data_IF_061173933276
#
_entry.id   IF_061173933276
#
_cell.length_a   1.000
_cell.length_b   1.000
_cell.length_c   1.000
_cell.angle_alpha   90.00
_cell.angle_beta   90.00
_cell.angle_gamma   90.00
#
_symmetry.space_group_name_H-M   'P 1'
#
loop_
_entity.id
_entity.type
_entity.pdbx_description
1 polymer ?
#
# COMPACT_ATOMS: atom_id res chain seq x y z
N UNK A 1 -7.43 -22.55 18.05
CA UNK A 1 -6.39 -21.30 18.36
C UNK A 1 -5.20 -21.79 17.80
N UNK A 2 -4.08 -21.38 17.11
CA UNK A 2 -2.96 -21.16 16.60
C UNK A 2 -1.83 -20.89 17.60
N UNK A 3 -0.97 -21.60 18.64
CA UNK A 3 -0.02 -20.90 19.46
C UNK A 3 0.84 -20.05 18.69
N UNK A 4 0.89 -19.07 19.50
CA UNK A 4 1.36 -17.77 19.00
C UNK A 4 3.20 -17.99 18.68
N UNK A 5 3.54 -17.98 17.52
CA UNK A 5 5.36 -18.12 17.22
C UNK A 5 6.01 -16.82 17.49
N UNK A 6 7.18 -17.40 17.14
CA UNK A 6 7.88 -15.98 17.58
C UNK A 6 8.48 -15.44 16.21
N UNK A 7 8.24 -14.36 16.70
CA UNK A 7 8.65 -13.26 15.52
C UNK A 7 10.11 -13.53 14.64
N UNK A 8 9.71 -13.18 13.01
CA UNK A 8 11.43 -13.23 12.64
C UNK A 8 11.83 -11.84 12.03
N UNK A 9 12.69 -11.75 12.28
CA UNK A 9 13.80 -10.16 12.07
C UNK A 9 14.14 -10.68 10.87
N UNK A 10 13.98 -9.94 9.69
CA UNK A 10 14.65 -10.20 8.27
C UNK A 10 15.85 -8.96 8.47
N UNK A 11 17.02 -9.18 8.02
CA UNK A 11 18.13 -8.42 7.87
C UNK A 11 18.10 -8.35 6.58
N UNK A 12 19.03 -7.12 6.89
CA UNK A 12 19.15 -5.65 5.61
C UNK A 12 19.30 -6.66 4.12
N UNK A 13 20.58 -6.85 4.27
CA UNK A 13 21.18 -8.27 3.11
C UNK A 13 20.58 -8.61 2.25
N UNK A 14 19.37 -9.24 3.13
CA UNK A 14 18.37 -10.11 2.57
C UNK A 14 17.62 -9.93 1.42
N UNK A 15 17.31 -8.06 1.51
CA UNK A 15 16.33 -7.30 0.69
C UNK A 15 17.06 -6.73 -0.49
N UNK A 16 18.39 -6.65 -0.41
CA UNK A 16 19.65 -6.00 -1.82
C UNK A 16 19.22 -7.59 -2.86
N UNK A 17 19.30 -8.75 -2.10
CA UNK A 17 19.59 -9.72 -3.07
C UNK A 17 18.37 -10.06 -3.69
N UNK A 18 17.17 -9.78 -3.74
CA UNK A 18 15.61 -9.64 -4.25
C UNK A 18 15.69 -11.07 -4.35
N UNK A 19 15.41 -11.53 -3.36
CA UNK A 19 14.99 -13.33 -3.09
C UNK A 19 13.64 -13.23 -2.99
N UNK A 20 13.05 -14.43 -3.96
CA UNK A 20 11.19 -14.46 -4.22
C UNK A 20 10.58 -14.63 -2.52
N UNK A 21 11.25 -15.12 -1.67
CA UNK A 21 10.75 -15.61 -0.68
C UNK A 21 11.39 -14.74 0.77
N UNK A 22 11.28 -13.49 1.09
CA UNK A 22 11.90 -12.98 2.31
C UNK A 22 11.27 -12.82 3.10
N UNK A 23 10.08 -12.52 3.03
CA UNK A 23 9.02 -12.74 4.08
C UNK A 23 8.07 -14.47 4.69
N UNK A 24 8.52 -14.41 6.00
CA UNK A 24 7.42 -15.31 6.08
C UNK A 24 6.05 -15.15 6.45
N UNK A 25 5.28 -15.77 5.83
CA UNK A 25 3.65 -15.20 6.43
C UNK A 25 3.46 -15.17 7.79
N UNK A 26 2.81 -14.34 8.24
CA UNK A 26 1.92 -14.44 9.26
C UNK A 26 2.99 -14.77 10.62
N UNK A 27 4.34 -13.83 10.05
CA UNK A 27 5.46 -14.09 11.54
C UNK A 27 6.17 -13.01 11.50
N UNK A 28 5.79 -11.03 10.98
CA UNK A 28 6.47 -10.52 11.45
C UNK A 28 5.69 -9.30 12.09
N UNK A 29 6.23 -8.45 13.18
CA UNK A 29 5.52 -7.51 13.32
C UNK A 29 5.70 -6.17 12.52
N UNK A 30 3.78 -5.69 12.37
CA UNK A 30 3.87 -4.68 11.60
C UNK A 30 4.89 -3.54 11.45
N UNK A 31 5.57 -3.10 12.44
CA UNK A 31 6.16 -1.85 12.86
C UNK A 31 7.70 -2.19 11.95
N UNK A 32 8.09 -3.33 12.61
CA UNK A 32 9.24 -4.54 11.94
C UNK A 32 9.27 -3.85 9.88
N UNK A 33 7.97 -4.71 9.82
CA UNK A 33 7.79 -4.43 8.40
C UNK A 33 7.48 -2.97 7.62
N UNK A 34 7.10 -2.04 8.18
CA UNK A 34 7.08 -0.88 8.22
C UNK A 34 8.36 -0.34 8.06
N UNK A 35 8.99 -0.46 9.11
CA UNK A 35 10.99 -0.13 8.72
C UNK A 35 11.35 -0.53 7.83
N UNK A 36 11.05 -1.17 7.22
CA UNK A 36 11.94 -2.04 6.14
C UNK A 36 11.42 -1.19 4.96
N UNK A 37 10.02 -1.09 4.88
CA UNK A 37 9.64 -0.17 3.35
C UNK A 37 9.98 1.25 3.84
N UNK A 38 10.14 1.54 4.71
CA UNK A 38 10.75 3.28 4.75
C UNK A 38 12.04 3.54 4.70
N UNK A 39 13.35 1.85 4.63
CA UNK A 39 14.60 2.05 4.70
C UNK A 39 13.97 2.00 2.84
N UNK A 40 13.80 1.17 2.27
CA UNK A 40 14.03 0.45 1.09
C UNK A 40 13.09 2.26 0.20
N UNK A 41 12.29 2.73 0.66
CA UNK A 41 11.61 3.89 -0.23
C UNK A 41 12.65 5.05 -0.44
N UNK A 42 13.74 5.10 0.88
CA UNK A 42 14.27 5.95 0.81
C UNK A 42 15.50 5.62 0.06
N UNK A 43 16.10 4.98 -0.60
CA UNK A 43 17.50 4.32 -1.30
C UNK A 43 17.50 5.07 -2.73
N UNK A 44 18.73 5.66 -2.98
CA UNK A 44 18.94 6.33 -4.00
C UNK A 44 19.95 6.10 -4.69
N UNK A 45 20.65 6.27 -6.01
CA UNK A 45 21.76 6.26 -6.74
C UNK A 45 22.36 4.74 -6.26
N UNK A 46 23.52 4.52 -5.78
CA UNK A 46 24.36 3.78 -5.53
C UNK A 46 23.46 2.45 -4.72
N UNK A 47 22.87 2.91 -3.34
CA UNK A 47 22.44 2.12 -2.90
C UNK A 47 20.63 1.58 -3.12
N UNK A 48 20.49 1.86 -4.36
CA UNK A 48 19.20 1.25 -4.48
C UNK A 48 19.19 -0.11 -5.08
N UNK A 49 18.43 -1.06 -4.60
CA UNK A 49 18.87 -2.75 -4.87
C UNK A 49 18.54 -2.99 -6.44
N UNK A 50 18.97 -3.97 -6.54
CA UNK A 50 18.84 -4.57 -8.07
C UNK A 50 17.51 -4.36 -8.36
N UNK A 51 16.64 -4.89 -7.64
CA UNK A 51 15.11 -4.79 -8.40
C UNK A 51 14.89 -3.50 -8.78
N UNK A 52 15.65 -2.25 -7.94
CA UNK A 52 14.57 -0.83 -7.55
C UNK A 52 15.41 -0.30 -8.50
N UNK A 53 16.84 -0.62 -8.98
CA UNK A 53 17.73 0.10 -10.81
C UNK A 53 16.84 -0.53 -11.79
N UNK A 54 16.54 -2.03 -11.87
CA UNK A 54 15.79 -1.89 -12.74
C UNK A 54 14.24 -2.06 -13.08
N UNK A 55 13.68 -1.39 -12.21
CA UNK A 55 12.44 -0.70 -12.15
C UNK A 55 12.32 1.08 -12.36
N UNK A 56 13.55 1.18 -11.91
CA UNK A 56 13.44 2.50 -12.21
C UNK A 56 13.85 2.86 -13.98
N UNK A 57 15.11 2.00 -14.64
CA UNK A 57 15.49 1.41 -15.79
C UNK A 57 14.10 1.44 -16.63
N UNK A 58 13.14 1.04 -16.10
CA UNK A 58 11.98 1.06 -16.95
C UNK A 58 11.27 2.04 -16.81
N UNK A 59 11.06 2.06 -16.01
CA UNK A 59 9.72 3.92 -15.48
C UNK A 59 10.75 4.67 -16.06
N UNK A 60 11.46 5.33 -16.39
CA UNK A 60 12.42 6.13 -17.35
C UNK A 60 12.68 5.81 -18.73
N UNK A 61 12.44 4.53 -19.40
CA UNK A 61 12.74 4.17 -20.86
C UNK A 61 11.32 3.53 -21.43
N UNK A 62 10.55 3.44 -20.40
CA UNK A 62 8.88 3.06 -21.19
C UNK A 62 8.00 3.96 -20.96
N UNK A 63 7.31 4.11 -22.67
CA UNK A 63 6.71 4.96 -22.80
C UNK A 63 5.13 5.01 -21.60
N UNK A 64 4.79 3.41 -21.02
CA UNK A 64 3.66 3.10 -20.36
C UNK A 64 3.74 4.00 -19.21
N UNK A 65 5.09 4.45 -18.18
CA UNK A 65 4.95 5.08 -17.43
C UNK A 65 4.67 6.58 -17.25
N UNK A 66 4.85 7.23 -18.55
CA UNK A 66 4.37 8.75 -18.98
C UNK A 66 2.85 9.27 -18.61
N UNK A 67 2.42 8.95 -17.43
CA UNK A 67 1.11 9.57 -17.30
C UNK A 67 0.89 10.96 -17.15
N UNK A 68 1.72 11.69 -17.57
CA UNK A 68 1.79 13.03 -17.75
C UNK A 68 1.28 13.38 -19.45
N UNK A 69 1.93 12.71 -20.20
CA UNK A 69 1.50 12.58 -21.39
C UNK A 69 -0.16 12.32 -21.84
N UNK A 70 -1.14 13.14 -22.52
CA UNK A 70 -1.88 12.84 -23.06
C UNK A 70 -2.24 12.69 -24.78
N UNK A 71 -0.49 12.16 -24.89
CA UNK A 71 -0.50 12.23 -26.67
C UNK A 71 -0.28 10.16 -26.69
N UNK A 72 -0.23 9.98 -25.52
CA UNK A 72 0.38 8.39 -25.21
C UNK A 72 -0.69 7.73 -25.46
N UNK A 73 -1.05 6.69 -26.75
CA UNK A 73 -1.86 5.53 -27.16
C UNK A 73 -2.11 4.41 -26.60
N UNK A 74 -1.99 4.72 -24.95
CA UNK A 74 -1.71 3.56 -24.12
C UNK A 74 -2.77 3.09 -23.00
N UNK A 75 -3.83 2.00 -23.43
CA UNK A 75 -4.88 2.08 -22.16
C UNK A 75 -4.58 2.32 -20.45
N UNK A 76 -5.72 2.80 -19.57
CA UNK A 76 -5.51 3.18 -18.50
C UNK A 76 -5.47 1.60 -17.73
N UNK A 77 -6.15 0.56 -18.64
CA UNK A 77 -5.34 -0.42 -18.18
C UNK A 77 -3.96 -1.23 -17.94
N UNK A 78 -3.65 -1.15 -19.16
CA UNK A 78 -2.27 -1.39 -19.28
C UNK A 78 -1.17 -0.56 -18.31
N UNK A 79 -1.40 1.08 -17.93
CA UNK A 79 -0.79 1.95 -17.35
C UNK A 79 -0.86 1.14 -16.03
N UNK A 80 -2.08 1.04 -14.95
CA UNK A 80 -2.12 0.30 -13.91
C UNK A 80 -1.60 -1.34 -13.99
N UNK A 81 -1.60 -1.80 -14.92
CA UNK A 81 -0.80 -3.23 -14.50
C UNK A 81 0.63 -3.59 -14.79
N UNK A 82 1.07 -2.18 -15.46
CA UNK A 82 2.94 -2.27 -16.01
C UNK A 82 3.26 -1.26 -13.97
N UNK A 83 2.05 -0.52 -13.51
CA UNK A 83 2.94 0.49 -12.14
C UNK A 83 2.85 -0.79 -11.02
N UNK A 84 1.80 -1.95 -11.34
CA UNK A 84 1.70 -2.57 -10.12
C UNK A 84 3.36 -3.50 -9.54
N UNK A 85 3.56 -3.99 -10.38
CA UNK A 85 5.24 -4.62 -10.33
C UNK A 85 6.19 -3.60 -10.18
N UNK A 86 6.35 -2.61 -10.84
CA UNK A 86 7.18 -1.36 -10.89
C UNK A 86 6.94 -0.86 -9.07
N UNK A 87 5.78 -0.72 -8.56
CA UNK A 87 5.71 -0.40 -6.77
C UNK A 87 6.00 -1.68 -6.67
N UNK A 88 5.99 -3.00 -6.74
CA UNK A 88 6.04 -3.67 -5.79
C UNK A 88 7.76 -3.97 -5.73
N UNK A 89 8.44 -4.02 -6.57
CA UNK A 89 9.67 -4.05 -6.43
C UNK A 89 10.67 -2.66 -6.47
N UNK A 90 9.54 -1.24 -6.00
CA UNK A 90 10.56 -0.38 -5.51
C UNK A 90 10.27 -0.16 -4.21
N UNK A 91 8.99 -0.75 -3.60
CA UNK A 91 8.59 -0.55 -2.44
C UNK A 91 8.59 -1.69 -1.20
N UNK A 92 8.36 -2.86 -1.97
CA UNK A 92 7.34 -3.79 -1.06
C UNK A 92 8.36 -5.45 -1.82
N UNK A 93 9.36 -5.22 -1.98
CA UNK A 93 10.58 -6.20 -2.44
C UNK A 93 10.63 -7.23 -3.16
N UNK A 94 9.34 -6.66 -4.43
CA UNK A 94 8.85 -7.61 -5.34
C UNK A 94 7.96 -8.75 -4.76
N UNK A 95 7.48 -8.63 -3.11
CA UNK A 95 6.91 -9.78 -2.55
C UNK A 95 5.77 -9.84 -2.65
N UNK A 96 4.67 -9.06 -3.36
CA UNK A 96 3.43 -8.88 -3.48
C UNK A 96 3.11 -9.53 -4.94
N UNK A 97 3.88 -9.43 -6.09
CA UNK A 97 3.63 -9.86 -7.14
C UNK A 97 4.23 -11.36 -7.20
N UNK A 98 5.12 -11.56 -6.44
CA UNK A 98 5.95 -13.04 -6.02
C UNK A 98 4.91 -13.79 -5.46
N UNK A 99 4.24 -13.47 -5.12
CA UNK A 99 2.93 -13.69 -4.22
C UNK A 99 1.56 -14.15 -4.75
N UNK A 100 1.27 -15.37 -4.74
CA UNK A 100 0.23 -16.38 -4.88
C UNK A 100 -1.11 -15.96 -4.16
N UNK A 101 -0.30 -14.69 -3.15
CA UNK A 101 -1.68 -14.80 -2.28
C UNK A 101 -2.43 -13.56 -2.29
N UNK A 102 -1.42 -12.52 -2.90
CA UNK A 102 -2.14 -11.51 -3.76
C UNK A 102 -2.41 -11.24 -5.35
N UNK A 103 -3.63 -10.59 -5.46
CA UNK A 103 -4.46 -10.10 -6.65
C UNK A 103 -4.72 -9.54 -7.02
N UNK A 104 -4.38 -8.49 -7.80
CA UNK A 104 -4.49 -6.88 -8.65
C UNK A 104 -5.83 -7.35 -9.54
N UNK A 105 -7.12 -6.82 -9.35
CA UNK A 105 -7.96 -6.71 -10.77
C UNK A 105 -7.99 -5.37 -10.81
N UNK A 106 -8.16 -5.39 -12.29
CA UNK A 106 -8.56 -3.66 -12.68
C UNK A 106 -9.89 -3.48 -13.39
N UNK A 107 -10.74 -2.62 -13.18
CA UNK A 107 -12.44 -3.03 -13.74
C UNK A 107 -12.36 -1.57 -13.86
N UNK A 108 -11.46 -0.90 -14.90
CA UNK A 108 -11.87 0.20 -15.57
C UNK A 108 -13.50 0.68 -16.23
N UNK A 109 -14.46 -0.41 -16.24
CA UNK A 109 -15.61 -0.27 -16.77
C UNK A 109 -16.55 -0.18 -15.84
N UNK A 110 -16.19 -0.05 -14.71
CA UNK A 110 -16.89 0.31 -13.66
C UNK A 110 -16.60 1.66 -12.96
N UNK A 111 -17.47 2.54 -12.14
CA UNK A 111 -16.81 3.84 -11.88
C UNK A 111 -17.33 3.91 -10.58
N UNK A 112 -16.49 4.93 -10.05
CA UNK A 112 -16.31 5.52 -8.17
C UNK A 112 -17.85 5.97 -7.76
N UNK A 113 -18.86 6.41 -8.68
CA UNK A 113 -19.94 6.68 -9.23
C UNK A 113 -21.05 5.70 -8.98
N UNK A 114 -20.90 4.42 -8.82
CA UNK A 114 -21.82 3.29 -8.38
C UNK A 114 -20.99 2.29 -7.81
N UNK A 115 -19.74 2.37 -7.38
CA UNK A 115 -19.04 1.55 -5.94
C UNK A 115 -17.86 2.58 -5.56
N UNK A 116 -17.99 1.75 -4.31
CA UNK A 116 -16.17 2.50 -3.58
C UNK A 116 -15.29 2.53 -5.27
N UNK A 117 -14.35 3.41 -4.68
CA UNK A 117 -13.01 3.90 -5.36
C UNK A 117 -12.08 2.80 -5.67
N UNK A 118 -11.94 1.87 -4.50
CA UNK A 118 -11.42 0.34 -4.77
C UNK A 118 -12.28 -0.36 -3.37
N UNK A 119 -11.79 -1.45 -4.18
CA UNK A 119 -12.53 -2.98 -2.88
C UNK A 119 -11.43 -3.54 -2.23
N UNK A 120 -10.71 -3.83 -1.27
CA UNK A 120 -10.06 -4.80 -0.51
C UNK A 120 -10.65 -5.67 -0.10
N UNK A 121 -10.45 -6.82 -0.17
CA UNK A 121 -11.10 -8.45 0.08
C UNK A 121 -10.29 -9.67 0.50
N UNK A 122 -10.84 -10.15 1.43
CA UNK A 122 -9.93 -11.54 1.34
C UNK A 122 -11.09 -12.64 1.24
N UNK A 123 -9.97 -13.67 0.79
CA UNK A 123 -10.92 -15.44 0.37
C UNK A 123 -10.14 -16.25 1.48
N UNK A 124 -10.47 -17.20 1.97
CA UNK A 124 -9.88 -18.15 2.25
C UNK A 124 -9.73 -19.04 1.33
N UNK A 125 -8.55 -19.64 1.57
CA UNK A 125 -8.55 -21.23 0.38
C UNK A 125 -8.23 -22.59 0.77
N UNK A 126 -8.93 -22.82 0.46
CA UNK A 126 -7.84 -25.13 1.08
C UNK A 126 -7.55 -24.72 0.31
N UNK A 127 -5.99 -24.74 0.80
CA UNK A 127 -4.66 -25.45 0.31
C UNK A 127 -4.93 -27.35 0.56
N UNK A 128 -5.66 -27.71 -0.71
CA UNK A 128 -5.93 -29.49 -0.57
C UNK A 128 -4.83 -30.29 -0.28
N UNK A 129 -3.63 -29.62 -0.60
CA UNK A 129 -2.69 -30.39 -0.60
C UNK A 129 -1.97 -30.78 0.90
N UNK A 130 -1.91 -29.90 1.68
CA UNK A 130 -1.72 -29.56 3.03
C UNK A 130 -2.48 -29.35 3.97
N UNK A 131 -3.98 -29.68 3.73
CA UNK A 131 -4.94 -29.45 4.73
C UNK A 131 -4.73 -27.61 5.42
N UNK A 132 -4.08 -26.56 4.93
CA UNK A 132 -3.86 -25.83 5.12
C UNK A 132 -4.95 -24.52 5.20
N UNK A 133 -5.65 -23.80 6.07
CA UNK A 133 -6.32 -23.06 5.24
C UNK A 133 -5.30 -21.51 4.87
N UNK A 134 -5.50 -21.12 4.13
CA UNK A 134 -4.47 -20.13 3.34
C UNK A 134 -5.42 -18.73 2.81
N UNK A 135 -4.97 -17.91 3.18
CA UNK A 135 -5.93 -16.45 2.63
C UNK A 135 -5.18 -15.47 1.27
N UNK A 136 -6.12 -15.51 0.14
CA UNK A 136 -5.83 -14.54 -0.92
C UNK A 136 -6.57 -13.41 -0.86
N UNK A 137 -5.63 -12.11 -0.70
CA UNK A 137 -5.85 -11.23 -0.57
C UNK A 137 -6.35 -10.62 -2.07
N UNK A 138 -6.99 -9.54 -2.47
CA UNK A 138 -7.65 -9.25 -3.67
C UNK A 138 -7.60 -7.68 -3.46
N UNK A 139 -7.54 -6.97 -4.40
CA UNK A 139 -7.62 -5.68 -4.92
C UNK A 139 -8.53 -5.08 -5.77
N UNK A 140 -9.75 -4.59 -5.89
CA UNK A 140 -10.47 -4.17 -7.11
C UNK A 140 -10.04 -2.22 -7.03
N UNK A 141 -9.54 -2.60 -8.64
CA UNK A 141 -9.44 -0.83 -8.74
C UNK A 141 -10.18 -0.38 -9.58
N UNK A 142 -11.21 0.47 -9.71
CA UNK A 142 -12.60 0.86 -10.44
C UNK A 142 -11.78 2.17 -11.48
N UNK A 143 -13.02 2.73 -12.14
CA UNK A 143 -12.31 4.01 -13.10
C UNK A 143 -12.29 4.97 -12.02
N UNK A 144 -11.40 5.58 -11.61
CA UNK A 144 -11.65 7.34 -10.73
C UNK A 144 -12.08 8.39 -11.60
N UNK A 145 -12.87 9.44 -11.17
CA UNK A 145 -13.21 10.33 -11.48
C UNK A 145 -11.60 11.28 -11.48
N UNK A 146 -12.12 12.41 -12.80
CA UNK A 146 -10.55 13.48 -13.00
C UNK A 146 -11.15 14.05 -14.16
N UNK A 147 -10.45 15.40 -14.08
CA UNK A 147 -10.70 16.48 -15.13
C UNK A 147 -9.75 15.66 -16.60
N UNK A 148 -8.68 15.57 -15.81
CA UNK A 148 -7.54 14.80 -17.49
C UNK A 148 -7.20 13.50 -16.63
N UNK A 149 -6.83 12.66 -17.71
CA UNK A 149 -6.17 11.41 -18.43
C UNK A 149 -5.54 11.16 -16.77
N UNK A 150 -4.60 12.04 -16.79
CA UNK A 150 -3.22 12.18 -16.02
C UNK A 150 -3.84 12.11 -14.31
N UNK A 151 -5.17 12.79 -13.86
CA UNK A 151 -5.75 13.11 -12.72
C UNK A 151 -5.91 11.55 -12.45
N UNK A 152 -7.47 11.27 -13.26
CA UNK A 152 -8.15 9.64 -12.68
C UNK A 152 -6.82 8.66 -12.99
N UNK A 153 -5.51 8.89 -13.60
CA UNK A 153 -4.50 7.85 -13.22
C UNK A 153 -3.80 7.87 -12.12
N UNK A 154 -3.33 9.50 -11.52
CA UNK A 154 -2.59 9.51 -10.26
C UNK A 154 -3.62 9.09 -9.30
N UNK A 155 -4.75 9.03 -9.39
CA UNK A 155 -6.15 9.12 -8.66
C UNK A 155 -5.87 7.02 -7.96
N UNK A 156 -5.74 6.83 -9.48
CA UNK A 156 -6.15 4.93 -9.38
C UNK A 156 -4.58 4.81 -9.00
N UNK A 157 -3.80 5.32 -8.95
CA UNK A 157 -2.20 4.83 -8.81
C UNK A 157 -1.76 4.82 -7.53
N UNK A 158 -2.47 6.04 -6.86
CA UNK A 158 -2.74 6.53 -5.34
C UNK A 158 -3.29 5.43 -4.35
N UNK A 159 -4.70 5.15 -4.95
CA UNK A 159 -5.20 3.67 -4.70
C UNK A 159 -4.96 3.01 -4.37
N UNK A 160 -4.14 2.07 -5.83
CA UNK A 160 -2.94 0.76 -5.75
C UNK A 160 -1.70 1.05 -5.11
N UNK A 161 -1.07 2.11 -4.48
CA UNK A 161 0.09 1.77 -3.45
C UNK A 161 -0.38 2.17 -2.56
N UNK A 162 -2.07 2.33 -1.84
CA UNK A 162 -2.79 2.37 -0.60
C UNK A 162 -3.06 0.72 -0.61
N UNK A 163 -3.68 0.46 -1.21
CA UNK A 163 -4.07 -1.15 -1.33
C UNK A 163 -2.88 -2.07 -1.23
N UNK A 164 -1.55 -1.86 -1.93
CA UNK A 164 -0.59 -2.64 -1.66
C UNK A 164 -0.30 -2.39 -0.12
N UNK A 165 -0.12 -1.19 0.31
CA UNK A 165 0.44 -1.06 1.75
C UNK A 165 -0.58 -2.29 2.50
N UNK A 166 -1.98 -2.27 2.71
CA UNK A 166 -2.55 -3.10 3.11
C UNK A 166 -2.14 -4.54 2.92
N UNK A 167 -2.26 -4.82 1.45
CA UNK A 167 -1.90 -6.54 1.45
C UNK A 167 -0.61 -6.48 1.98
N UNK A 168 0.41 -5.95 2.38
CA UNK A 168 1.69 -6.23 2.72
C UNK A 168 1.79 -6.28 3.98
N UNK A 169 0.98 -5.47 4.53
CA UNK A 169 1.08 -6.10 6.02
C UNK A 169 -0.23 -7.10 6.54
N UNK A 170 -1.01 -7.46 5.53
CA UNK A 170 -1.93 -8.57 5.36
C UNK A 170 -1.18 -9.72 5.36
N UNK A 171 -0.53 -9.61 4.85
CA UNK A 171 0.42 -10.93 4.50
C UNK A 171 1.18 -11.18 5.52
N UNK A 172 1.93 -10.49 5.79
CA UNK A 172 3.69 -10.53 6.34
C UNK A 172 3.19 -10.33 7.86
N UNK A 173 2.10 -9.93 8.47
CA UNK A 173 2.51 -9.27 9.67
C UNK A 173 2.06 -9.99 10.70
N UNK A 174 2.19 -10.67 12.19
CA UNK A 174 1.81 -11.47 13.05
C UNK A 174 0.23 -11.07 13.04
N UNK A 175 -1.28 -12.16 13.45
CA UNK A 175 -1.82 -11.96 13.73
C UNK A 175 -2.47 -12.53 14.83
N UNK A 176 -1.35 -12.53 15.79
CA UNK A 176 -1.47 -13.05 17.15
C UNK A 176 -2.40 -11.55 18.02
N UNK A 177 -3.41 -11.75 18.49
CA UNK A 177 -4.07 -10.22 19.11
C UNK A 177 -3.06 -9.65 20.19
N UNK A 178 -2.18 -10.28 20.54
CA UNK A 178 -1.34 -9.46 21.84
C UNK A 178 -0.33 -8.54 20.49
N UNK A 179 -0.33 -9.01 19.35
CA UNK A 179 0.82 -8.49 18.01
C UNK A 179 0.09 -7.77 17.34
N UNK A 180 -1.57 -7.37 17.51
CA UNK A 180 -2.28 -6.43 16.68
C UNK A 180 -1.72 -4.65 16.92
N UNK A 181 -0.92 -4.38 16.17
CA UNK A 181 -0.83 -3.18 16.43
C UNK A 181 -1.41 -1.79 15.10
N UNK A 182 -2.90 -2.78 14.40
CA UNK A 182 -3.57 -2.08 13.67
C UNK A 182 -5.10 -1.83 14.41
N UNK A 183 -5.50 0.13 13.81
CA UNK A 183 -6.52 0.00 14.27
C UNK A 183 -7.93 -0.22 13.69
N UNK A 184 -8.05 -1.07 12.65
CA UNK A 184 -8.98 -1.70 11.84
C UNK A 184 -8.59 -3.13 11.67
N UNK A 185 -9.89 -3.82 11.03
CA UNK A 185 -9.68 -4.54 10.05
C UNK A 185 -8.94 -4.59 8.76
N UNK A 186 -8.83 -3.15 7.98
CA UNK A 186 -8.03 -3.17 6.98
C UNK A 186 -6.44 -2.94 6.92
N UNK A 187 -6.15 -2.53 8.62
CA UNK A 187 -5.00 -2.47 8.91
C UNK A 187 -4.04 -1.45 8.85
N UNK A 188 -5.01 -0.49 9.12
CA UNK A 188 -4.77 1.02 9.27
C UNK A 188 -3.57 1.57 10.72
N UNK A 189 -2.74 1.01 10.88
CA UNK A 189 -2.10 0.96 11.91
C UNK A 189 -1.11 2.52 11.91
N UNK A 190 -0.29 2.61 13.31
CA UNK A 190 0.97 3.27 13.05
C UNK A 190 1.74 2.82 12.39
N UNK A 191 2.11 1.67 11.98
CA UNK A 191 2.61 1.05 11.12
C UNK A 191 2.57 1.71 9.65
N UNK A 192 0.94 1.03 9.18
CA UNK A 192 0.36 1.89 7.94
C UNK A 192 0.98 3.18 7.53
N UNK A 193 0.34 4.47 8.67
CA UNK A 193 1.36 5.82 9.12
C UNK A 193 2.41 5.75 8.29
N UNK A 194 3.06 5.42 9.14
CA UNK A 194 4.39 5.10 8.75
C UNK A 194 5.47 5.18 7.79
N UNK A 195 4.99 3.68 6.93
CA UNK A 195 4.98 3.15 5.84
C UNK A 195 4.88 4.20 4.52
N UNK A 196 3.47 4.60 4.56
CA UNK A 196 2.34 4.83 3.64
C UNK A 196 3.16 6.81 3.61
N UNK A 197 3.52 7.20 4.45
CA UNK A 197 3.99 8.79 4.63
C UNK A 197 5.62 8.52 3.41
N UNK A 198 6.34 7.29 4.37
CA UNK A 198 7.30 7.46 3.52
C UNK A 198 7.47 6.57 1.83
N UNK A 199 6.35 6.29 1.44
CA UNK A 199 6.21 6.24 0.05
C UNK A 199 5.54 7.35 -0.59
N UNK A 200 4.88 8.23 0.11
CA UNK A 200 4.50 9.48 -0.55
C UNK A 200 5.59 10.49 -0.24
N UNK A 201 6.41 10.53 0.14
CA UNK A 201 7.72 11.24 0.45
C UNK A 201 8.40 11.22 -1.38
N UNK A 202 8.86 9.66 -1.37
CA UNK A 202 9.22 8.76 -1.92
C UNK A 202 8.91 9.12 -3.59
N UNK A 203 7.48 9.10 -4.03
CA UNK A 203 6.87 9.34 -5.13
C UNK A 203 6.97 11.06 -5.14
N UNK A 204 6.46 11.87 -4.17
CA UNK A 204 6.76 12.96 -3.81
C UNK A 204 8.62 14.03 -4.85
N UNK A 205 9.07 12.90 -4.44
CA UNK A 205 10.93 13.31 -4.82
C UNK A 205 10.81 13.78 -6.10
N UNK A 206 11.38 15.23 -6.42
CA UNK A 206 11.19 15.62 -8.44
C UNK A 206 12.47 14.63 -8.81
N UNK A 207 13.58 14.53 -7.94
CA UNK A 207 14.75 14.03 -8.82
C UNK A 207 14.52 12.72 -8.54
N UNK A 208 13.34 11.79 -8.10
CA UNK A 208 13.12 10.25 -8.03
C UNK A 208 11.78 9.86 -9.17
N UNK A 209 10.91 10.04 -8.95
CA UNK A 209 9.46 9.61 -9.09
C UNK A 209 8.75 10.60 -9.55
N UNK A 210 8.56 12.12 -9.42
CA UNK A 210 8.00 12.99 -9.24
C UNK A 210 6.64 12.72 -10.25
N UNK A 211 6.10 11.95 -9.72
CA UNK A 211 4.62 11.75 -9.04
C UNK A 211 3.13 12.01 -8.18
N UNK A 212 3.64 12.49 -7.42
CA UNK A 212 2.66 13.34 -6.03
C UNK A 212 1.69 13.05 -5.97
N UNK A 213 1.81 11.30 -5.22
CA UNK A 213 1.11 10.46 -4.99
C UNK A 213 0.54 10.78 -3.43
N UNK A 214 -0.51 10.65 -3.25
CA UNK A 214 -1.31 10.26 -1.85
C UNK A 214 -1.93 9.98 -1.65
N UNK A 215 -1.65 8.96 -0.50
CA UNK A 215 -2.24 7.53 0.48
C UNK A 215 -3.67 7.83 0.82
N UNK A 216 -3.81 8.95 0.73
CA UNK A 216 -5.50 9.72 1.69
C UNK A 216 -5.50 9.53 2.88
N UNK A 217 -4.24 9.44 2.95
CA UNK A 217 -3.76 9.15 5.01
C UNK A 217 -4.32 9.46 5.95
N UNK A 218 -4.48 10.46 5.75
CA UNK A 218 -5.69 11.52 7.06
C UNK A 218 -7.01 10.84 6.73
N UNK A 219 -7.61 10.99 5.76
CA UNK A 219 -8.31 10.33 5.20
C UNK A 219 -8.64 8.60 6.26
N UNK A 220 -7.59 8.02 5.58
CA UNK A 220 -7.44 6.70 6.42
C UNK A 220 -7.45 6.84 7.62
N UNK A 221 -6.53 7.57 8.42
CA UNK A 221 -7.08 7.42 9.52
C UNK A 221 -7.83 7.58 10.51
N UNK A 222 -8.71 8.47 9.84
CA UNK A 222 -9.93 9.37 10.42
C UNK A 222 -10.96 7.95 10.47
N UNK A 223 -10.98 7.54 9.02
CA UNK A 223 -11.85 6.39 9.10
C UNK A 223 -11.24 5.16 10.07
N UNK A 224 -10.57 5.10 10.68
CA UNK A 224 -10.08 3.80 11.38
C UNK A 224 -10.04 4.48 12.70
N UNK A 225 -9.99 5.56 13.35
CA UNK A 225 -10.67 5.75 14.68
C UNK A 225 -11.80 5.83 14.51
N UNK A 226 -12.68 6.01 13.65
CA UNK A 226 -14.07 6.24 14.02
C UNK A 226 -14.43 4.75 14.40
N UNK A 227 -14.22 3.77 14.04
CA UNK A 227 -14.48 2.52 14.10
C UNK A 227 -13.66 1.58 15.46
N UNK A 228 -12.35 2.13 15.72
CA UNK A 228 -11.61 1.47 16.91
C UNK A 228 -11.13 3.07 17.52
N UNK A 229 -11.49 3.98 18.43
CA UNK A 229 -11.21 5.17 19.18
C UNK A 229 -10.15 4.96 19.94
N UNK A 230 -8.64 5.33 19.32
CA UNK A 230 -7.46 5.31 20.09
C UNK A 230 -7.02 6.52 20.32
N UNK A 231 -6.40 7.51 21.10
CA UNK A 231 -5.75 8.54 21.71
C UNK A 231 -4.51 8.43 20.91
N UNK A 232 -4.41 9.30 20.40
CA UNK A 232 -2.91 9.96 20.07
C UNK A 232 -2.38 10.76 20.13
N UNK A 233 -1.03 10.74 20.43
CA UNK A 233 -0.01 12.03 20.78
C UNK A 233 -0.17 12.82 20.18
N UNK A 234 0.28 14.14 20.55
CA UNK A 234 0.39 14.96 19.22
C UNK A 234 1.40 15.28 18.49
N UNK A 235 2.75 14.98 18.97
CA UNK A 235 4.09 14.23 18.88
C UNK A 235 3.52 13.20 17.56
N UNK A 236 3.17 12.55 17.09
CA UNK A 236 2.51 11.59 16.31
C UNK A 236 1.86 12.24 15.18
N UNK A 237 0.84 12.80 15.54
CA UNK A 237 0.46 13.50 14.28
C UNK A 237 1.43 14.63 13.51
N UNK A 238 1.79 14.97 14.31
CA UNK A 238 3.15 15.95 13.88
C UNK A 238 3.68 15.09 13.40
N UNK A 239 4.56 14.53 13.77
CA UNK A 239 5.50 12.92 12.90
C UNK A 239 4.98 12.61 11.51
N UNK A 240 3.28 12.41 11.31
CA UNK A 240 2.68 12.27 10.33
C UNK A 240 2.62 13.70 9.51
N UNK A 241 2.87 14.70 9.85
CA UNK A 241 2.54 15.59 9.12
C UNK A 241 1.11 16.33 9.18
N UNK A 242 0.38 15.71 10.56
CA UNK A 242 -1.30 15.97 10.34
C UNK A 242 -1.29 16.92 11.28
N UNK A 243 -2.04 18.16 11.02
CA UNK A 243 -2.39 19.37 11.63
C UNK A 243 -3.73 18.90 12.42
N UNK A 244 -3.39 18.40 14.10
CA UNK A 244 -4.91 17.94 14.77
C UNK A 244 -6.35 18.70 14.01
N UNK A 245 -6.53 20.02 13.99
CA UNK A 245 -7.31 20.78 13.67
C UNK A 245 -8.19 20.03 12.26
N UNK A 246 -7.41 19.42 11.79
CA UNK A 246 -7.67 18.82 10.25
C UNK A 246 -8.28 17.49 10.36
N UNK A 247 -7.31 16.47 10.96
CA UNK A 247 -7.85 15.47 11.90
C UNK A 247 -9.43 15.05 11.86
N UNK A 248 -9.63 16.61 13.27
CA UNK A 248 -10.89 16.20 13.87
C UNK A 248 -12.08 16.56 12.91
N UNK A 249 -11.78 17.95 11.92
CA UNK A 249 -12.74 18.37 10.92
C UNK A 249 -12.96 16.72 9.72
N UNK A 250 -12.47 15.61 9.30
CA UNK A 250 -12.32 14.60 9.12
C UNK A 250 -13.14 13.63 9.86
N UNK A 251 -12.82 13.78 11.01
CA UNK A 251 -13.45 12.83 11.51
C UNK A 251 -15.28 13.58 11.74
N UNK A 252 -15.29 14.64 12.20
CA UNK A 252 -16.82 15.60 11.95
C UNK A 252 -17.60 14.78 10.37
N UNK A 253 -16.68 14.49 9.83
CA UNK A 253 -17.56 14.27 8.18
C UNK A 253 -17.95 12.43 8.29
N UNK A 254 -17.18 11.92 9.00
CA UNK A 254 -17.80 10.75 9.29
C UNK A 254 -18.60 10.38 10.64
N UNK A 255 -18.88 11.29 11.13
CA UNK A 255 -19.82 11.45 12.12
C UNK A 255 -21.19 12.18 11.73
N UNK A 256 -21.02 13.02 11.02
CA UNK A 256 -22.90 13.48 10.09
C UNK A 256 -23.26 12.73 9.45
N UNK A 257 -22.61 11.41 8.70
CA UNK A 257 -22.86 11.21 8.09
C UNK A 257 -24.00 9.71 8.34
N UNK A 258 -24.54 9.61 9.78
CA UNK A 258 -25.36 8.94 10.71
C UNK A 258 -26.88 9.90 10.84
N UNK A 259 -27.08 10.79 10.08
CA UNK A 259 -28.20 11.55 10.33
C UNK A 259 -28.99 12.05 8.77
N UNK A 260 -28.35 11.46 7.71
CA UNK A 260 -28.89 10.94 6.46
C UNK A 260 -29.46 9.28 5.89
#
# INVERSE_FOLDING_TARGET
MDKHRSHIHIRDYNLHKGLAEIFTPDRHRATHLAEKVIRFSRFRGEELGRLQKLAIHRFHEDAVFDIRSETIDVPDEAVMTAYFPFFDELFFFGSLGGSRRFLLNVDLSRSEDQEPPFVFSQRPVLNVQDGIQSQIYELLIVRQRGETRYDRLRAALSLLLQGMCHAFLKLWHCKWDQCDEMWSEQGTGRAWQDMALAIEDATYDRQFLNLNMSLERLKTLAGALKVNPAKLKKEQLRKWRFEPKRLERELAIYTDKRKA
#
